data_IF_883165492331
#
_entry.id   IF_883165492331
#
_cell.length_a   1.000
_cell.length_b   1.000
_cell.length_c   1.000
_cell.angle_alpha   90.00
_cell.angle_beta   90.00
_cell.angle_gamma   90.00
#
_symmetry.space_group_name_H-M   'P 1'
#
loop_
_entity.id
_entity.type
_entity.pdbx_description
1 polymer ?
#
# COMPACT_ATOMS: atom_id res chain seq x y z
N UNK A 1 -7.01 -12.42 -8.63
CA UNK A 1 -7.34 -11.80 -7.75
C UNK A 1 -8.86 -11.40 -7.71
N UNK A 2 -9.88 -11.83 -8.92
CA UNK A 2 -11.26 -12.11 -8.63
C UNK A 2 -12.19 -12.55 -7.15
N UNK A 3 -11.71 -13.63 -6.78
CA UNK A 3 -12.20 -13.86 -5.09
C UNK A 3 -12.45 -12.27 -4.43
N UNK A 4 -11.63 -11.23 -4.60
CA UNK A 4 -11.75 -10.11 -3.99
C UNK A 4 -12.86 -9.94 -3.80
N UNK A 5 -13.48 -9.61 -5.29
CA UNK A 5 -14.59 -8.79 -5.60
C UNK A 5 -15.92 -9.79 -5.71
N UNK A 6 -15.52 -10.64 -4.85
CA UNK A 6 -16.91 -11.60 -4.08
C UNK A 6 -17.40 -10.33 -2.27
N UNK A 7 -16.09 -9.88 -2.00
CA UNK A 7 -16.28 -9.43 -0.52
C UNK A 7 -17.32 -7.96 -1.12
N UNK A 8 -16.80 -7.12 -2.18
CA UNK A 8 -17.77 -5.63 -3.03
C UNK A 8 -19.08 -5.65 -3.98
N UNK A 9 -19.74 -6.89 -3.73
CA UNK A 9 -20.47 -7.23 -4.62
C UNK A 9 -21.87 -5.75 -4.14
N UNK A 10 -21.75 -5.72 -2.95
CA UNK A 10 -23.25 -4.68 -2.40
C UNK A 10 -22.48 -3.14 -2.17
N UNK A 11 -21.27 -2.96 -3.00
CA UNK A 11 -20.61 -1.59 -2.54
C UNK A 11 -20.71 -1.10 -3.97
N UNK A 12 -21.21 0.38 -3.74
CA UNK A 12 -21.13 1.03 -5.38
C UNK A 12 -20.00 1.40 -6.58
N UNK A 13 -19.98 1.37 -7.46
CA UNK A 13 -19.22 1.54 -8.62
C UNK A 13 -18.87 3.32 -8.52
N UNK A 14 -17.60 3.63 -8.91
CA UNK A 14 -17.32 4.77 -9.24
C UNK A 14 -16.54 4.32 -10.49
N UNK A 15 -16.92 5.48 -11.50
CA UNK A 15 -16.34 5.90 -12.95
C UNK A 15 -15.43 6.62 -12.81
N UNK A 16 -14.13 6.60 -13.36
CA UNK A 16 -12.81 7.39 -13.57
C UNK A 16 -13.22 7.54 -15.24
N UNK A 17 -12.55 8.64 -15.48
CA UNK A 17 -11.87 9.49 -16.65
C UNK A 17 -10.44 8.95 -16.73
N UNK A 18 -10.29 9.40 -18.34
CA UNK A 18 -8.34 9.04 -18.14
C UNK A 18 -7.81 10.15 -17.50
N UNK A 19 -6.57 9.95 -17.09
CA UNK A 19 -6.02 10.19 -16.16
C UNK A 19 -6.64 11.29 -14.78
N UNK A 20 -7.80 10.80 -14.47
CA UNK A 20 -8.57 11.33 -13.47
C UNK A 20 -7.73 10.40 -11.82
N UNK A 21 -7.63 11.02 -11.30
CA UNK A 21 -7.05 10.79 -9.72
C UNK A 21 -7.87 10.43 -8.67
N UNK A 22 -7.65 8.72 -8.21
CA UNK A 22 -8.23 8.02 -7.70
C UNK A 22 -8.30 8.13 -5.89
N UNK A 23 -6.87 8.78 -5.79
CA UNK A 23 -6.24 8.88 -4.67
C UNK A 23 -4.44 9.69 -4.21
N UNK A 24 -4.35 10.71 -4.06
CA UNK A 24 -3.27 11.14 -3.66
C UNK A 24 -1.95 10.32 -2.48
N UNK A 25 -0.79 10.39 -2.72
CA UNK A 25 -0.26 10.27 -1.98
C UNK A 25 -0.14 11.43 -0.98
N UNK A 26 0.31 10.84 0.35
CA UNK A 26 0.29 11.81 1.63
C UNK A 26 -0.90 12.09 1.58
N UNK A 27 -2.09 12.29 1.39
CA UNK A 27 -3.78 12.20 2.09
C UNK A 27 -4.26 11.21 2.40
N UNK A 28 -4.95 11.06 3.87
CA UNK A 28 -5.16 10.16 4.74
C UNK A 28 -6.69 10.39 4.68
N UNK A 29 -7.11 9.33 3.85
CA UNK A 29 -9.04 9.10 3.86
C UNK A 29 -9.49 7.90 4.44
N UNK A 30 -8.40 7.15 4.66
CA UNK A 30 -9.32 5.56 5.28
C UNK A 30 -10.00 4.73 4.15
N UNK A 31 -9.74 5.14 2.85
CA UNK A 31 -10.70 4.67 1.93
C UNK A 31 -9.73 2.92 1.20
N UNK A 32 -10.72 2.03 0.96
CA UNK A 32 -10.19 1.00 0.17
C UNK A 32 -10.84 0.93 -0.96
N UNK A 33 -10.30 0.55 -1.76
CA UNK A 33 -10.43 0.75 -3.19
C UNK A 33 -10.54 -0.92 -3.87
N UNK A 34 -11.41 -1.49 -4.86
CA UNK A 34 -10.95 -2.37 -6.22
C UNK A 34 -11.71 -2.26 -7.02
N UNK A 35 -10.55 -3.04 -8.16
CA UNK A 35 -10.46 -2.40 -9.07
C UNK A 35 -11.69 -3.46 -9.87
N UNK A 36 -12.71 -2.88 -10.53
CA UNK A 36 -13.65 -3.97 -11.46
C UNK A 36 -13.42 -4.23 -12.43
N UNK A 37 -12.96 -2.60 -13.69
CA UNK A 37 -12.44 -2.89 -14.75
C UNK A 37 -11.83 -1.47 -15.43
N UNK A 38 -10.63 -1.85 -16.18
CA UNK A 38 -10.02 -0.33 -16.87
C UNK A 38 -8.40 -0.82 -16.38
N UNK A 39 -7.61 0.48 -15.84
CA UNK A 39 -6.36 0.03 -15.89
C UNK A 39 -6.15 1.46 -15.09
N UNK A 40 -5.17 1.41 -13.57
CA UNK A 40 -5.12 2.16 -12.67
C UNK A 40 -3.08 2.31 -12.93
N UNK A 41 -2.75 3.94 -12.90
CA UNK A 41 -1.49 3.99 -12.51
C UNK A 41 -0.85 4.26 -11.27
N UNK A 42 -0.04 3.47 -10.61
CA UNK A 42 0.20 4.12 -9.25
C UNK A 42 1.49 4.75 -9.48
N UNK A 43 1.85 5.53 -8.75
CA UNK A 43 2.60 6.38 -8.68
C UNK A 43 3.53 6.97 -7.42
N UNK A 44 4.86 6.54 -7.05
CA UNK A 44 5.10 7.38 -5.96
C UNK A 44 6.24 8.75 -6.25
N UNK A 45 6.17 9.56 -5.94
CA UNK A 45 6.53 11.25 -6.83
C UNK A 45 6.04 10.83 -8.40
N UNK A 46 7.00 11.11 -9.14
CA UNK A 46 6.67 10.76 -10.16
C UNK A 46 7.56 9.44 -10.96
N UNK A 47 7.90 8.33 -10.08
CA UNK A 47 7.77 6.82 -10.64
C UNK A 47 6.73 6.11 -10.31
N UNK A 48 6.53 5.73 -11.89
CA UNK A 48 5.32 4.34 -11.83
C UNK A 48 6.10 3.26 -10.99
N UNK A 49 5.23 2.84 -10.08
CA UNK A 49 5.76 1.75 -9.35
C UNK A 49 4.51 0.08 -9.61
N UNK A 50 3.62 0.60 -10.03
CA UNK A 50 2.86 -0.45 -10.70
C UNK A 50 1.96 0.08 -11.48
N UNK A 51 1.42 -0.71 -12.60
CA UNK A 51 0.13 -0.96 -13.31
C UNK A 51 -0.96 -1.65 -12.79
N UNK A 52 -2.15 -1.24 -12.34
CA UNK A 52 -3.11 -2.17 -11.99
C UNK A 52 -4.50 -2.54 -13.18
N UNK A 53 -4.31 -3.93 -13.84
CA UNK A 53 -5.48 -3.94 -14.94
C UNK A 53 -5.93 -5.37 -14.98
N UNK A 54 -6.12 -6.06 -13.55
CA UNK A 54 -6.41 -7.10 -13.10
C UNK A 54 -7.66 -6.88 -12.26
N UNK A 55 -8.74 -7.29 -12.46
CA UNK A 55 -9.81 -7.26 -11.88
C UNK A 55 -9.91 -7.41 -10.27
N UNK A 56 -10.26 -7.38 -9.03
CA UNK A 56 -10.16 -7.27 -7.41
C UNK A 56 -8.45 -6.73 -7.35
N UNK A 57 -8.12 -6.49 -7.92
CA UNK A 57 -6.91 -5.20 -7.79
C UNK A 57 -6.90 -3.93 -6.20
N UNK A 58 -6.74 -4.81 -4.99
CA UNK A 58 -7.02 -3.32 -4.48
C UNK A 58 -5.86 -2.02 -4.33
N UNK A 59 -6.67 -0.91 -3.72
CA UNK A 59 -6.04 0.44 -3.68
C UNK A 59 -5.96 0.79 -2.73
N UNK A 60 -4.97 1.36 -1.71
CA UNK A 60 -5.56 1.35 -0.33
C UNK A 60 -5.11 0.50 0.64
N UNK A 61 -5.40 -0.37 0.38
CA UNK A 61 -5.00 -1.08 1.33
C UNK A 61 -3.99 -1.27 2.44
N UNK A 62 -2.65 -0.52 1.87
CA UNK A 62 -1.73 -0.53 2.64
C UNK A 62 -1.58 1.26 3.65
N UNK A 63 -2.58 2.02 2.85
CA UNK A 63 -2.84 3.31 4.28
C UNK A 63 -3.66 2.63 5.15
N UNK A 64 -4.61 1.53 5.17
CA UNK A 64 -5.73 1.17 5.69
C UNK A 64 -4.82 -0.11 6.83
N UNK A 65 -4.28 -0.86 6.43
CA UNK A 65 -3.61 -1.74 7.30
C UNK A 65 -2.61 -1.27 8.38
N UNK A 66 -1.69 -0.56 7.62
CA UNK A 66 -0.76 0.39 8.56
C UNK A 66 -1.01 1.67 9.30
N UNK A 67 -2.18 2.05 8.98
CA UNK A 67 -3.19 3.52 9.91
C UNK A 67 -2.47 4.72 9.45
N UNK A 68 -2.04 4.67 8.31
CA UNK A 68 -1.13 5.57 7.63
C UNK A 68 -1.94 6.26 6.71
N UNK A 69 -1.05 7.54 6.18
CA UNK A 69 -1.62 8.14 4.70
C UNK A 69 -1.18 7.51 3.64
N UNK A 70 -1.93 7.72 2.42
CA UNK A 70 -1.21 6.67 1.22
C UNK A 70 0.05 7.28 0.97
N UNK A 71 0.96 5.95 0.38
CA UNK A 71 2.07 5.86 -0.14
C UNK A 71 2.29 6.23 -1.20
N UNK A 72 1.28 6.19 -2.52
CA UNK A 72 1.08 6.43 -3.58
C UNK A 72 0.06 7.08 -4.17
N UNK A 73 0.19 7.87 -5.09
CA UNK A 73 -0.73 8.30 -5.63
C UNK A 73 -1.50 7.36 -6.97
N UNK A 74 -2.73 7.15 -7.15
CA UNK A 74 -3.43 6.03 -8.09
C UNK A 74 -4.42 7.03 -8.78
N UNK A 75 -3.97 6.60 -10.42
CA UNK A 75 -4.97 7.37 -11.26
C UNK A 75 -5.17 6.35 -12.28
N UNK A 76 -6.33 7.00 -13.18
CA UNK A 76 -6.81 5.94 -14.19
C UNK A 76 -6.29 6.05 -15.61
N UNK A 77 -5.82 4.81 -15.99
CA UNK A 77 -4.90 5.15 -17.43
C UNK A 77 -6.26 4.52 -18.66
N UNK A 78 -6.65 5.64 -18.97
CA UNK A 78 -8.09 4.94 -19.71
C UNK A 78 -9.66 5.17 -19.06
N UNK A 79 -10.37 4.99 -19.36
CA UNK A 79 -11.60 4.81 -18.95
C UNK A 79 -11.26 3.81 -17.42
N UNK A 80 -11.36 3.90 -16.63
CA UNK A 80 -11.82 2.63 -14.94
C UNK A 80 -12.97 2.73 -14.25
N UNK A 81 -13.21 1.76 -13.37
CA UNK A 81 -13.81 1.48 -12.82
C UNK A 81 -13.89 0.61 -10.88
N UNK A 82 -14.43 1.50 -10.21
CA UNK A 82 -13.27 0.67 -8.92
C UNK A 82 -14.77 0.70 -7.86
N UNK A 83 -14.93 -0.29 -7.15
CA UNK A 83 -15.80 -0.03 -6.15
C UNK A 83 -15.00 0.56 -4.53
N UNK A 84 -15.82 1.57 -4.03
CA UNK A 84 -15.35 2.51 -3.00
C UNK A 84 -16.16 1.80 -2.05
N UNK A 85 -14.80 1.83 -0.85
CA UNK A 85 -15.28 1.90 0.65
C UNK A 85 -14.95 3.17 1.10
N UNK A 86 -15.36 3.66 1.95
CA UNK A 86 -15.11 4.95 2.89
C UNK A 86 -14.57 4.84 4.12
N UNK A 87 -14.71 3.59 4.88
CA UNK A 87 -14.10 2.68 6.21
C UNK A 87 -13.53 1.86 5.83
N UNK A 88 -12.37 1.86 5.12
CA UNK A 88 -11.84 0.71 4.36
C UNK A 88 -11.25 -0.52 5.86
N UNK A 89 -10.80 0.46 7.22
CA UNK A 89 -10.88 -0.29 8.52
C UNK A 89 -11.69 -1.21 9.11
N UNK A 90 -12.74 -0.95 9.12
CA UNK A 90 -14.41 -1.45 9.34
C UNK A 90 -14.77 -2.29 8.40
N UNK A 91 -14.84 -2.17 6.98
CA UNK A 91 -15.03 -3.13 6.14
C UNK A 91 -13.88 -4.58 6.15
N UNK A 92 -12.71 -3.86 6.64
CA UNK A 92 -11.15 -5.04 6.42
C UNK A 92 -12.20 -6.14 7.65
N UNK A 93 -12.03 -5.43 8.96
CA UNK A 93 -12.38 -5.77 9.72
C UNK A 93 -14.17 -6.96 9.98
N UNK A 94 -15.02 -6.59 9.31
CA UNK A 94 -16.16 -7.44 8.66
C UNK A 94 -15.76 -8.21 7.86
N UNK A 95 -14.76 -8.39 6.90
CA UNK A 95 -14.29 -9.32 6.31
C UNK A 95 -12.81 -9.83 6.40
N UNK A 96 -13.24 -10.82 7.72
CA UNK A 96 -11.70 -11.70 8.16
C UNK A 96 -11.05 -12.41 6.55
N UNK A 97 -11.84 -13.09 5.83
CA UNK A 97 -11.06 -13.71 4.48
C UNK A 97 -10.50 -13.00 3.83
N UNK A 98 -11.10 -11.76 3.64
CA UNK A 98 -10.94 -10.72 2.82
C UNK A 98 -8.91 -10.02 2.95
N UNK A 99 -9.08 -9.61 5.16
CA UNK A 99 -8.11 -8.95 5.42
C UNK A 99 -7.05 -10.76 5.76
N UNK A 100 -7.40 -11.63 5.26
CA UNK A 100 -6.30 -12.65 5.25
C UNK A 100 -5.61 -12.81 3.83
N UNK A 101 -6.57 -12.61 2.90
CA UNK A 101 -5.90 -12.68 1.50
C UNK A 101 -4.91 -11.35 1.31
N UNK A 102 -5.27 -10.44 1.61
CA UNK A 102 -4.41 -9.03 1.63
C UNK A 102 -3.22 -9.41 2.29
N UNK A 103 -3.46 -9.47 3.66
CA UNK A 103 -2.43 -10.37 4.25
C UNK A 103 -1.25 -10.73 3.91
N UNK A 104 -1.78 -11.68 3.24
CA UNK A 104 -0.90 -13.08 2.33
C UNK A 104 -0.30 -12.27 1.03
N UNK A 105 -1.80 -11.80 0.31
CA UNK A 105 -0.84 -11.04 -0.80
C UNK A 105 0.82 -9.93 -0.48
N UNK A 106 0.34 -8.98 0.42
CA UNK A 106 1.44 -8.25 1.28
C UNK A 106 2.64 -8.57 1.41
N UNK A 107 2.76 -9.88 2.17
CA UNK A 107 3.64 -10.82 2.82
C UNK A 107 4.56 -11.50 1.57
N UNK A 108 3.67 -12.24 0.62
CA UNK A 108 4.72 -12.32 -0.51
C UNK A 108 5.18 -10.64 -0.95
N UNK A 109 4.37 -10.01 -1.56
CA UNK A 109 5.28 -9.23 -2.01
C UNK A 109 6.09 -8.29 -1.15
N UNK A 110 6.40 -8.41 0.34
CA UNK A 110 7.22 -7.90 0.75
C UNK A 110 8.65 -9.18 0.81
N UNK A 111 8.27 -10.46 1.06
CA UNK A 111 9.06 -11.80 0.96
C UNK A 111 10.09 -11.74 -0.45
N UNK A 112 9.40 -11.06 -1.99
CA UNK A 112 10.35 -11.31 -2.77
C UNK A 112 11.06 -9.65 -3.03
N UNK A 113 10.57 -8.19 -2.42
CA UNK A 113 10.89 -7.24 -2.39
C UNK A 113 12.16 -7.41 -1.41
N UNK A 114 12.53 -7.85 -0.47
CA UNK A 114 13.56 -8.38 0.54
C UNK A 114 14.26 -9.27 0.34
N UNK A 115 13.91 -10.47 -0.55
CA UNK A 115 15.03 -11.52 -1.50
C UNK A 115 15.73 -10.58 -2.79
N UNK A 116 14.81 -9.71 -3.24
CA UNK A 116 15.92 -9.25 -4.58
C UNK A 116 16.71 -7.53 -4.03
N UNK A 117 16.64 -7.01 -3.01
CA UNK A 117 17.52 -6.55 -2.03
C UNK A 117 18.58 -7.40 -1.38
N UNK A 118 18.41 -8.58 -1.08
CA UNK A 118 19.30 -9.45 -0.97
C UNK A 118 20.21 -9.78 -2.07
N UNK A 119 19.90 -10.27 -3.16
CA UNK A 119 20.39 -10.43 -3.91
C UNK A 119 21.12 -9.12 -5.29
N UNK A 120 20.46 -8.21 -4.79
CA UNK A 120 21.17 -6.89 -5.13
C UNK A 120 22.62 -7.07 -4.23
N UNK A 121 22.29 -6.62 -2.62
CA UNK A 121 23.46 -6.62 -1.75
C UNK A 121 24.90 -7.93 -1.91
N UNK A 122 23.78 -8.87 -2.48
CA UNK A 122 25.22 -10.24 -2.62
C UNK A 122 25.98 -9.86 -4.14
N UNK A 123 25.41 -9.18 -4.95
CA UNK A 123 25.81 -8.85 -6.29
C UNK A 123 26.90 -7.74 -6.09
N UNK A 124 26.75 -6.82 -5.52
CA UNK A 124 28.29 -5.51 -5.16
C UNK A 124 29.08 -6.31 -3.69
N UNK A 125 28.60 -7.14 -3.22
CA UNK A 125 29.88 -7.56 -2.24
C UNK A 125 31.27 -7.58 -2.60
N UNK A 126 31.98 -7.21 -3.88
CA UNK A 126 33.34 -6.89 -4.28
C UNK A 126 33.55 -5.87 -5.00
N UNK A 127 32.19 -5.29 -5.46
CA UNK A 127 32.64 -4.02 -6.32
C UNK A 127 32.89 -3.11 -5.64
N UNK A 128 34.22 -2.61 -5.88
CA UNK A 128 35.12 -1.70 -5.39
C UNK A 128 34.33 0.05 -5.35
N UNK A 129 34.11 0.33 -4.40
CA UNK A 129 33.71 1.82 -4.04
C UNK A 129 32.12 2.27 -4.37
N UNK A 130 31.36 3.02 -3.43
CA UNK A 130 30.02 3.39 -3.65
C UNK A 130 28.56 2.33 -3.67
N UNK A 131 28.93 0.91 -4.24
CA UNK A 131 27.57 0.34 -4.15
C UNK A 131 28.04 -0.88 -2.57
N UNK A 132 29.26 -0.56 -1.92
CA UNK A 132 29.19 -1.09 -0.47
C UNK A 132 28.33 -0.05 0.18
N UNK A 133 28.40 0.98 0.14
CA UNK A 133 27.15 1.81 1.15
C UNK A 133 25.98 1.79 0.73
N UNK A 134 25.36 0.64 -0.34
CA UNK A 134 23.87 0.89 -0.96
C UNK A 134 23.60 -0.71 -0.13
N UNK A 135 24.63 -1.43 0.09
CA UNK A 135 24.26 -2.81 1.48
C UNK A 135 24.17 -2.02 2.66
N UNK A 136 24.72 -1.23 3.22
CA UNK A 136 24.43 -0.34 4.14
C UNK A 136 23.42 0.25 4.33
N UNK A 137 22.38 1.07 3.54
CA UNK A 137 21.56 1.77 3.74
C UNK A 137 20.28 0.84 3.51
N UNK A 138 20.03 -0.25 2.36
CA UNK A 138 19.45 -1.46 2.62
C UNK A 138 19.10 -2.07 3.96
N UNK A 139 20.17 -1.96 4.41
CA UNK A 139 20.45 -3.03 5.81
C UNK A 139 19.84 -1.89 7.06
N UNK A 140 19.87 -0.36 6.59
CA UNK A 140 19.08 0.11 7.21
C UNK A 140 17.54 0.43 7.32
N UNK A 141 17.36 -0.01 5.88
CA UNK A 141 15.65 0.22 5.53
C UNK A 141 14.97 -1.02 6.07
N UNK A 142 15.72 -2.46 6.55
CA UNK A 142 15.18 -3.16 6.59
C UNK A 142 14.99 -3.52 8.27
N UNK A 143 15.94 -2.81 8.77
CA UNK A 143 16.30 -2.43 10.13
C UNK A 143 14.81 -1.15 10.43
N UNK A 144 14.47 -0.35 9.71
CA UNK A 144 13.47 0.69 10.35
C UNK A 144 12.36 0.16 10.09
N UNK A 145 11.98 -1.02 9.90
CA UNK A 145 10.61 -2.17 9.98
C UNK A 145 10.73 -2.38 11.35
N UNK A 146 10.97 -2.03 12.37
CA UNK A 146 11.24 -2.81 14.02
C UNK A 146 10.82 -1.61 14.46
N UNK A 147 10.91 -0.34 14.21
CA UNK A 147 10.93 0.71 15.53
C UNK A 147 10.18 1.87 15.63
N UNK A 148 9.19 1.91 14.75
CA UNK A 148 8.26 2.77 15.18
C UNK A 148 6.98 2.40 15.52
N UNK A 149 6.88 1.34 15.99
CA UNK A 149 5.84 1.00 17.15
C UNK A 149 6.03 1.49 19.03
N UNK A 150 5.64 2.91 18.97
CA UNK A 150 5.95 3.42 20.56
C UNK A 150 6.73 4.39 20.58
N UNK A 151 5.53 5.00 20.58
CA UNK A 151 5.56 6.30 21.74
C UNK A 151 4.80 7.73 21.92
N UNK A 152 3.37 7.92 21.51
CA UNK A 152 2.98 9.18 22.09
C UNK A 152 1.87 8.79 22.41
N UNK A 153 1.18 8.39 23.86
CA UNK A 153 0.01 8.40 24.59
C UNK A 153 0.97 8.52 26.36
N UNK A 154 0.12 9.88 26.98
CA UNK A 154 0.41 10.03 28.39
C UNK A 154 1.87 10.58 28.55
N UNK A 155 1.94 11.65 28.64
CA UNK A 155 1.84 12.71 29.96
C UNK A 155 1.06 13.89 30.36
N UNK A 156 0.08 14.22 30.18
CA UNK A 156 -0.31 15.40 31.39
C UNK A 156 -1.55 15.20 32.22
N UNK A 157 -1.72 14.62 32.86
CA UNK A 157 -2.31 14.79 34.24
C UNK A 157 -1.81 16.25 34.57
N UNK A 158 -2.22 17.06 35.24
CA UNK A 158 -1.74 17.97 35.91
C UNK A 158 -2.73 19.27 36.23
N UNK A 159 -3.80 20.13 36.39
CA UNK A 159 -3.85 21.21 36.78
C UNK A 159 -5.61 20.78 37.60
N UNK A 160 -4.80 20.97 39.13
CA UNK A 160 -5.89 21.33 40.43
C UNK A 160 -5.84 22.54 39.89
N UNK A 161 -7.08 23.13 40.47
CA UNK A 161 -7.34 24.36 40.96
C UNK A 161 -8.95 23.86 40.89
#
# INVERSE_FOLDING_TARGET
MREILVHFSDIPLRTLSDGEVLLKEGERTGHLYALASGKLEVLRGETQVAILEEPGSLIGEMAVLLDSAHTATARALGPASVHVVEDGAAFMSAHPELAWLVSRLLARRLNAATTYLADIKRQFAGAGNHLEMVGEVLESLMHQQGLRGGRQASQRDGYRD
#
